data_IF_570057308636
#
_entry.id   IF_570057308636
#
_cell.length_a   1.000
_cell.length_b   1.000
_cell.length_c   1.000
_cell.angle_alpha   90.00
_cell.angle_beta   90.00
_cell.angle_gamma   90.00
#
_symmetry.space_group_name_H-M   'P 1'
#
loop_
_entity.id
_entity.type
_entity.pdbx_description
1 polymer ?
#
# COMPACT_ATOMS: atom_id res chain seq x y z
N UNK A 1 18.12 -4.03 -29.00
CA UNK A 1 18.87 -4.82 -27.93
C UNK A 1 17.36 -4.67 -27.14
N UNK A 2 17.13 -4.98 -26.07
CA UNK A 2 15.57 -5.58 -25.34
C UNK A 2 15.45 -4.55 -24.74
N UNK A 3 14.28 -3.85 -25.44
CA UNK A 3 13.49 -2.77 -24.48
C UNK A 3 12.29 -3.80 -24.16
N UNK A 4 12.36 -4.92 -23.30
CA UNK A 4 11.17 -5.26 -22.86
C UNK A 4 11.02 -5.26 -21.17
N UNK A 5 12.30 -4.77 -20.62
CA UNK A 5 12.49 -4.76 -19.06
C UNK A 5 11.48 -3.19 -18.66
N UNK A 6 11.73 -2.30 -19.13
CA UNK A 6 11.01 -1.57 -18.73
C UNK A 6 9.38 -1.22 -18.37
N UNK A 7 8.75 -2.42 -19.57
CA UNK A 7 6.95 -3.28 -18.94
C UNK A 7 6.63 -3.20 -17.63
N UNK A 8 7.09 -2.87 -16.93
CA UNK A 8 7.10 -3.76 -14.95
C UNK A 8 6.55 -2.38 -14.01
N UNK A 9 6.45 -1.01 -15.00
CA UNK A 9 5.94 0.02 -13.75
C UNK A 9 4.77 0.65 -14.11
N UNK A 10 3.69 -0.21 -14.33
CA UNK A 10 1.64 -0.15 -14.72
C UNK A 10 1.80 0.47 -13.29
N UNK A 11 0.68 1.35 -12.81
CA UNK A 11 0.19 2.10 -11.47
C UNK A 11 -0.33 0.41 -10.86
N UNK A 12 0.14 -0.24 -9.79
CA UNK A 12 -0.42 -1.20 -9.12
C UNK A 12 -1.92 -1.59 -9.00
N UNK A 13 -2.52 -0.50 -8.91
CA UNK A 13 -4.08 -0.81 -8.99
C UNK A 13 -4.92 -1.40 -10.31
N UNK A 14 -4.07 -0.59 -11.55
CA UNK A 14 -4.57 -1.36 -12.68
C UNK A 14 -4.00 -2.74 -12.36
N UNK A 15 -3.21 -3.04 -12.22
CA UNK A 15 -2.09 -4.47 -11.92
C UNK A 15 -3.32 -5.70 -11.57
N UNK A 16 -4.21 -5.35 -10.34
CA UNK A 16 -5.21 -6.17 -10.25
C UNK A 16 -5.92 -6.44 -11.37
N UNK A 17 -6.16 -5.88 -12.11
CA UNK A 17 -6.71 -6.85 -14.00
C UNK A 17 -6.07 -7.42 -14.40
N UNK A 18 -4.90 -7.65 -14.30
CA UNK A 18 -4.26 -8.72 -14.91
C UNK A 18 -3.17 -9.41 -13.93
N UNK A 19 -3.91 -10.77 -14.11
CA UNK A 19 -3.86 -11.59 -12.50
C UNK A 19 -2.32 -12.01 -12.27
N UNK A 20 -1.53 -12.28 -13.84
CA UNK A 20 -0.06 -12.55 -13.96
C UNK A 20 0.56 -11.38 -12.75
N UNK A 21 0.21 -10.60 -13.33
CA UNK A 21 1.25 -9.02 -12.37
C UNK A 21 0.52 -8.90 -10.75
N UNK A 22 -0.44 -8.73 -11.03
CA UNK A 22 -1.33 -8.03 -9.54
C UNK A 22 -1.32 -9.44 -8.16
N UNK A 23 -1.24 -10.83 -8.65
CA UNK A 23 -1.03 -11.52 -7.88
C UNK A 23 0.19 -11.62 -7.02
N UNK A 24 1.44 -11.67 -8.17
CA UNK A 24 3.23 -11.76 -7.06
C UNK A 24 2.76 -10.15 -6.41
N UNK A 25 2.30 -9.38 -6.42
CA UNK A 25 2.39 -7.97 -5.88
C UNK A 25 1.73 -8.01 -4.54
N UNK A 26 0.22 -8.50 -4.90
CA UNK A 26 -0.11 -8.89 -3.23
C UNK A 26 0.90 -9.69 -2.37
N UNK A 27 1.18 -10.65 -2.72
CA UNK A 27 2.35 -11.68 -2.10
C UNK A 27 3.43 -10.07 -1.52
N UNK A 28 3.96 -9.72 -2.34
CA UNK A 28 5.20 -8.51 -1.71
C UNK A 28 4.44 -7.72 -0.77
N UNK A 29 3.43 -7.09 -0.98
CA UNK A 29 2.72 -6.17 0.12
C UNK A 29 2.43 -6.75 1.49
N UNK A 30 1.71 -7.71 1.32
CA UNK A 30 1.61 -9.01 2.73
C UNK A 30 3.24 -9.33 3.23
N UNK A 31 4.39 -9.41 2.34
CA UNK A 31 5.56 -9.90 2.99
C UNK A 31 5.95 -8.64 3.81
N UNK A 32 5.72 -7.30 3.09
CA UNK A 32 6.18 -5.93 3.60
C UNK A 32 5.90 -5.76 4.78
N UNK A 33 4.36 -5.90 4.60
CA UNK A 33 3.29 -5.96 5.80
C UNK A 33 3.90 -6.46 7.25
N UNK A 34 4.27 -8.14 6.96
CA UNK A 34 4.12 -9.17 7.94
C UNK A 34 5.73 -8.33 7.97
N UNK A 35 6.52 -8.18 7.47
CA UNK A 35 8.31 -7.89 7.72
C UNK A 35 8.21 -6.56 8.94
N UNK A 36 7.15 -5.50 8.41
CA UNK A 36 7.16 -4.39 9.21
C UNK A 36 6.36 -4.62 10.51
N UNK A 37 5.76 -5.50 11.17
CA UNK A 37 5.01 -5.94 12.42
C UNK A 37 5.73 -6.79 13.11
N UNK A 38 6.78 -7.68 12.12
CA UNK A 38 8.05 -8.27 12.68
C UNK A 38 8.80 -8.00 13.47
N UNK A 39 9.64 -6.88 12.62
CA UNK A 39 10.58 -6.44 13.21
C UNK A 39 10.29 -5.33 14.52
N UNK A 40 9.34 -4.35 14.60
CA UNK A 40 8.53 -3.77 15.32
C UNK A 40 8.35 -4.44 17.15
N UNK A 41 7.36 -5.50 16.85
CA UNK A 41 7.33 -5.96 17.78
C UNK A 41 8.14 -6.85 18.15
N UNK A 42 9.22 -7.58 17.33
CA UNK A 42 10.56 -8.04 17.94
C UNK A 42 11.00 -7.67 18.80
N UNK A 43 11.29 -6.10 18.15
CA UNK A 43 12.42 -5.29 18.47
C UNK A 43 11.75 -4.58 19.77
N UNK A 44 10.72 -5.10 20.39
CA UNK A 44 9.78 -4.77 21.59
C UNK A 44 9.28 -5.96 22.75
N UNK A 45 9.92 -6.93 22.52
CA UNK A 45 9.67 -8.45 23.11
C UNK A 45 7.74 -8.72 23.06
N UNK A 46 7.45 -7.80 22.44
CA UNK A 46 5.92 -8.25 22.44
C UNK A 46 5.66 -9.49 21.33
N UNK A 47 6.02 -9.80 20.55
CA UNK A 47 5.94 -11.10 19.38
C UNK A 47 6.19 -12.23 20.20
N UNK A 48 6.76 -12.68 21.16
CA UNK A 48 7.07 -13.69 21.41
C UNK A 48 6.17 -14.44 22.27
N UNK A 49 5.30 -13.62 22.85
CA UNK A 49 4.07 -14.22 24.42
C UNK A 49 2.62 -13.50 23.18
N UNK A 50 2.54 -13.22 21.99
CA UNK A 50 1.49 -12.99 21.41
C UNK A 50 1.50 -13.38 19.80
N UNK A 51 2.52 -14.49 19.19
CA UNK A 51 2.10 -15.18 17.94
C UNK A 51 0.91 -15.36 17.21
N UNK A 52 -0.31 -15.32 18.28
CA UNK A 52 -1.51 -15.31 17.50
C UNK A 52 -2.19 -14.12 17.05
N UNK A 53 -1.56 -12.84 18.09
CA UNK A 53 -2.31 -11.43 17.41
C UNK A 53 -1.52 -11.22 16.08
N UNK A 54 0.05 -11.70 16.51
CA UNK A 54 0.61 -10.93 15.13
C UNK A 54 0.27 -10.94 13.76
N UNK A 55 -0.27 -12.51 13.85
CA UNK A 55 -0.55 -13.34 12.38
C UNK A 55 -2.47 -12.63 12.35
N UNK A 56 -2.59 -12.75 13.06
CA UNK A 56 -4.30 -11.84 13.16
C UNK A 56 -3.78 -10.03 13.06
N UNK A 57 -2.91 -9.28 13.46
CA UNK A 57 -2.79 -8.53 13.19
C UNK A 57 -1.92 -7.87 11.56
N UNK A 58 -1.28 -8.79 10.86
CA UNK A 58 -0.20 -8.71 9.91
C UNK A 58 -1.65 -8.84 8.34
N UNK A 59 -2.67 -9.99 9.00
CA UNK A 59 -3.85 -10.23 7.86
C UNK A 59 -4.61 -9.07 7.70
N UNK A 60 -5.23 -8.25 9.19
CA UNK A 60 -6.03 -7.25 9.20
C UNK A 60 -5.57 -6.02 8.46
N UNK A 61 -4.44 -5.84 8.77
CA UNK A 61 -3.72 -4.70 8.15
C UNK A 61 -3.00 -4.60 6.52
N UNK A 62 -2.93 -6.36 6.02
CA UNK A 62 -2.67 -6.26 4.88
C UNK A 62 -4.63 -6.02 3.90
N UNK A 63 -5.23 -6.73 4.41
CA UNK A 63 -6.77 -6.16 3.64
C UNK A 63 -7.30 -4.90 3.93
N UNK A 64 -7.23 -4.08 5.59
CA UNK A 64 -7.09 -2.93 5.23
C UNK A 64 -6.21 -2.09 4.09
N UNK A 65 -4.98 -1.94 4.35
CA UNK A 65 -3.89 -1.58 3.02
C UNK A 65 -4.36 -1.71 1.80
N UNK A 66 -4.78 -2.91 1.13
CA UNK A 66 -5.42 -2.85 0.31
C UNK A 66 -6.66 -2.07 -0.09
N UNK A 67 -7.50 -2.06 1.26
CA UNK A 67 -9.12 -1.54 0.81
C UNK A 67 -8.88 0.23 0.50
N UNK A 68 -7.95 0.62 1.60
CA UNK A 68 -7.60 2.12 1.51
C UNK A 68 -6.64 2.65 0.02
N UNK A 69 -6.13 1.99 -0.31
CA UNK A 69 -5.48 1.78 -1.72
C UNK A 69 -6.25 1.74 -3.23
N UNK A 70 -7.32 1.11 -2.90
CA UNK A 70 -8.33 0.88 -3.94
C UNK A 70 -9.13 1.88 -3.68
N UNK A 71 -9.73 2.51 -2.58
CA UNK A 71 -10.28 3.54 -2.54
C UNK A 71 -9.53 5.14 -2.77
N UNK A 72 -8.52 5.36 -2.96
CA UNK A 72 -7.61 5.91 -3.20
C UNK A 72 -7.84 5.92 -4.88
N UNK A 73 -7.49 4.99 -5.77
CA UNK A 73 -7.20 4.54 -6.96
C UNK A 73 -9.35 5.16 -7.21
N UNK A 74 -9.94 4.80 -6.93
CA UNK A 74 -11.24 5.53 -7.25
C UNK A 74 -11.24 6.48 -7.20
N UNK A 75 -10.93 7.26 -5.75
CA UNK A 75 -10.74 8.95 -6.04
C UNK A 75 -10.06 9.63 -6.73
N UNK A 76 -8.74 8.65 -7.62
CA UNK A 76 -8.35 9.47 -8.35
C UNK A 76 -9.18 9.18 -9.73
N UNK A 77 -9.70 8.54 -9.80
CA UNK A 77 -10.86 8.22 -11.68
C UNK A 77 -11.68 9.07 -11.20
N UNK A 78 -12.58 9.07 -10.06
CA UNK A 78 -13.36 10.38 -9.83
C UNK A 78 -13.43 11.63 -10.17
N UNK A 79 -12.02 11.75 -9.80
CA UNK A 79 -11.51 13.70 -10.05
C UNK A 79 -10.90 13.90 -10.90
N UNK A 80 -10.25 12.71 -12.05
CA UNK A 80 -9.29 12.69 -13.18
C UNK A 80 -10.58 12.06 -14.35
N UNK A 81 -11.45 11.77 -14.20
CA UNK A 81 -12.28 10.51 -14.92
C UNK A 81 -11.12 9.39 -15.53
N UNK A 82 -11.38 8.84 -16.61
CA UNK A 82 -10.60 7.93 -17.34
C UNK A 82 -9.50 8.52 -18.14
N UNK A 83 -9.58 9.96 -18.51
CA UNK A 83 -8.54 10.66 -18.91
C UNK A 83 -7.27 10.43 -17.51
N UNK A 84 -7.19 10.00 -16.85
CA UNK A 84 -6.08 10.28 -15.97
C UNK A 84 -5.20 8.86 -16.52
N UNK A 85 -5.58 8.49 -17.71
CA UNK A 85 -4.56 7.71 -18.79
C UNK A 85 -3.83 8.64 -19.44
N UNK A 86 -4.46 9.85 -19.66
CA UNK A 86 -3.16 10.56 -20.50
C UNK A 86 -1.85 11.57 -20.08
N UNK A 87 -1.01 10.89 -20.41
CA UNK A 87 0.04 10.72 -19.62
C UNK A 87 1.12 12.61 -19.47
N UNK A 88 0.31 13.80 -20.04
CA UNK A 88 0.94 15.08 -19.76
C UNK A 88 1.07 16.06 -19.01
N UNK A 89 -0.26 15.18 -17.77
CA UNK A 89 -0.38 15.93 -16.63
C UNK A 89 -0.33 15.42 -15.64
N UNK A 90 0.07 14.17 -15.46
CA UNK A 90 0.11 12.82 -14.76
C UNK A 90 0.25 13.14 -13.35
N UNK A 91 1.36 13.85 -12.63
CA UNK A 91 1.55 14.24 -11.57
C UNK A 91 0.52 15.44 -11.51
N UNK A 92 -0.15 15.38 -10.97
CA UNK A 92 -1.41 16.68 -10.49
C UNK A 92 -1.02 16.77 -8.98
N UNK A 93 -1.66 17.67 -8.39
CA UNK A 93 -1.80 17.99 -6.53
C UNK A 93 -2.55 16.73 -6.66
N UNK A 94 -3.76 16.79 -6.94
CA UNK A 94 -4.33 15.52 -6.57
C UNK A 94 -4.23 14.40 -6.40
N UNK A 95 -2.96 14.09 -7.11
CA UNK A 95 -2.11 12.61 -7.02
C UNK A 95 -1.57 12.35 -5.81
N UNK A 96 -1.07 13.65 -5.74
CA UNK A 96 -0.24 14.06 -4.07
C UNK A 96 -1.04 13.71 -3.17
N UNK A 97 -2.05 14.68 -3.31
CA UNK A 97 -3.03 14.69 -2.01
C UNK A 97 -3.82 13.34 -1.59
N UNK A 98 -3.90 12.59 -2.99
CA UNK A 98 -4.15 11.15 -2.75
C UNK A 98 -3.28 10.00 -1.95
N UNK A 99 -2.13 10.41 -2.37
CA UNK A 99 -1.04 9.71 -1.65
C UNK A 99 -0.89 9.84 0.25
N UNK A 100 -1.03 10.95 0.44
CA UNK A 100 -1.31 12.04 1.66
C UNK A 100 -2.35 11.14 2.35
N UNK A 101 -3.49 11.16 1.88
CA UNK A 101 -4.76 10.91 2.21
C UNK A 101 -4.69 9.48 2.68
N UNK A 102 -4.26 8.68 1.60
CA UNK A 102 -4.19 7.04 2.04
C UNK A 102 -2.79 6.82 2.95
N UNK A 103 -1.69 7.44 2.99
CA UNK A 103 -0.54 7.38 3.67
C UNK A 103 -0.95 7.59 5.01
N UNK A 104 -1.76 8.58 5.37
CA UNK A 104 -2.30 9.10 6.56
C UNK A 104 -3.60 8.00 7.42
N UNK A 105 -4.34 7.20 6.40
CA UNK A 105 -5.24 6.84 6.65
C UNK A 105 -5.23 5.03 7.43
N UNK A 106 -4.14 4.63 6.34
CA UNK A 106 -3.02 3.69 6.86
C UNK A 106 -2.45 3.55 7.50
N UNK A 107 -1.63 4.68 7.90
CA UNK A 107 -1.11 4.95 9.72
C UNK A 107 -2.06 4.87 10.44
N UNK A 108 -3.26 5.50 10.69
CA UNK A 108 -3.95 5.79 11.58
C UNK A 108 -5.13 4.43 11.51
N UNK A 109 -5.30 3.86 10.62
CA UNK A 109 -6.16 2.54 10.96
C UNK A 109 -5.11 1.35 11.41
N UNK A 110 -3.73 0.79 11.17
CA UNK A 110 -2.71 0.21 12.01
C UNK A 110 -2.66 0.98 13.22
N UNK A 111 -2.74 1.88 13.46
CA UNK A 111 -2.53 2.48 14.96
C UNK A 111 -3.62 1.62 15.95
N UNK A 112 -4.68 2.10 15.40
CA UNK A 112 -6.18 1.95 15.71
C UNK A 112 -6.19 0.64 15.66
N UNK A 113 -6.11 -0.60 15.05
CA UNK A 113 -5.93 -2.01 14.93
C UNK A 113 -4.96 -2.36 16.17
N UNK A 114 -3.68 -1.97 16.15
CA UNK A 114 -2.41 -2.29 17.11
C UNK A 114 -3.51 -2.17 18.41
N UNK A 115 -4.31 -1.07 18.93
CA UNK A 115 -4.47 -0.39 20.31
C UNK A 115 -5.67 -1.83 20.19
N UNK A 116 -6.50 -2.26 19.64
CA UNK A 116 -7.63 -2.88 19.32
C UNK A 116 -7.21 -4.43 19.96
N UNK A 117 -5.80 -4.88 19.67
CA UNK A 117 -5.15 -6.34 20.10
C UNK A 117 -4.06 -5.61 21.12
N UNK A 118 -4.58 -4.92 21.90
CA UNK A 118 -3.74 -4.52 23.18
C UNK A 118 -2.49 -4.80 23.12
N UNK A 119 -1.83 -4.17 21.89
CA UNK A 119 -0.22 -3.21 22.13
C UNK A 119 -0.55 -2.17 22.12
N UNK A 120 1.16 -1.79 23.40
CA UNK A 120 1.04 -0.85 24.44
C UNK A 120 1.43 0.53 23.05
N UNK A 121 0.64 1.44 23.78
CA UNK A 121 0.61 2.70 22.86
C UNK A 121 1.94 3.42 22.08
N UNK A 122 2.64 3.40 22.44
CA UNK A 122 3.97 3.68 22.16
C UNK A 122 4.76 3.02 21.07
N UNK A 123 4.93 1.53 21.27
CA UNK A 123 4.30 0.12 19.40
C UNK A 123 3.52 0.39 18.75
N UNK A 124 2.16 0.45 19.57
CA UNK A 124 1.21 1.07 18.34
C UNK A 124 1.76 2.26 17.39
N UNK A 125 1.82 2.99 17.56
CA UNK A 125 2.18 4.66 16.98
C UNK A 125 3.37 4.67 16.20
N UNK A 126 4.76 3.50 16.69
CA UNK A 126 5.83 3.35 15.87
C UNK A 126 5.00 2.07 14.49
N UNK A 127 4.17 1.46 14.69
CA UNK A 127 3.60 0.54 13.64
C UNK A 127 2.75 1.29 12.76
N UNK A 128 2.16 2.35 13.13
CA UNK A 128 1.29 3.46 12.46
C UNK A 128 1.59 3.89 11.55
N UNK A 129 2.86 4.84 12.12
CA UNK A 129 3.63 5.45 11.58
C UNK A 129 4.79 5.20 10.36
N UNK A 130 5.14 3.64 10.86
CA UNK A 130 5.85 2.69 9.74
C UNK A 130 5.15 1.87 8.56
N UNK A 131 3.72 1.59 8.92
CA UNK A 131 2.67 1.56 8.03
C UNK A 131 2.52 2.78 7.16
N UNK A 132 2.51 3.63 7.59
CA UNK A 132 1.97 4.86 6.57
C UNK A 132 2.70 5.20 5.56
N UNK A 133 3.69 5.21 6.26
CA UNK A 133 5.47 5.99 5.34
C UNK A 133 5.40 4.70 4.15
N UNK A 134 5.34 3.14 4.30
CA UNK A 134 6.24 2.63 4.27
C UNK A 134 5.40 1.93 2.97
N UNK A 135 4.07 1.43 3.07
CA UNK A 135 3.02 0.93 2.88
C UNK A 135 1.84 2.06 1.92
N UNK A 136 2.25 3.19 1.73
CA UNK A 136 2.21 4.39 0.62
C UNK A 136 1.75 3.93 -0.45
N UNK A 137 1.02 3.84 -1.02
CA UNK A 137 0.66 3.71 -2.65
C UNK A 137 1.51 4.85 -3.25
N UNK A 138 3.12 4.80 -3.15
CA UNK A 138 3.95 5.15 -4.24
C UNK A 138 3.67 4.88 -5.48
N UNK A 139 3.25 4.02 -6.10
CA UNK A 139 3.10 3.56 -7.44
C UNK A 139 2.17 4.93 -7.63
N UNK A 140 1.31 5.12 -7.05
CA UNK A 140 0.76 6.27 -7.98
C UNK A 140 1.04 7.83 -8.51
N UNK A 141 2.32 7.44 -8.06
CA UNK A 141 3.22 8.61 -8.93
C UNK A 141 4.16 8.35 -10.06
N UNK A 142 4.17 6.81 -10.41
CA UNK A 142 4.61 6.43 -11.30
C UNK A 142 3.40 5.90 -12.56
N UNK A 143 4.02 6.92 -14.13
CA UNK A 143 3.19 6.69 -14.91
C UNK A 143 2.56 5.52 -15.87
N UNK A 144 1.35 5.62 -15.87
CA UNK A 144 0.99 4.25 -16.90
C UNK A 144 1.25 4.36 -18.12
N UNK A 145 2.81 3.62 -18.26
CA UNK A 145 3.10 3.92 -19.93
C UNK A 145 2.15 3.06 -21.18
N UNK A 146 1.68 3.69 -21.55
CA UNK A 146 1.00 3.28 -23.15
C UNK A 146 1.78 3.14 -24.32
N UNK A 147 2.19 2.26 -24.21
CA UNK A 147 3.14 1.35 -25.25
C UNK A 147 1.65 0.95 -26.32
N UNK A 148 2.36 1.83 -27.15
CA UNK A 148 1.09 1.58 -29.08
C UNK A 148 1.08 -0.08 -29.34
N UNK A 149 0.96 -0.91 -28.59
CA UNK A 149 0.54 -1.82 -28.96
C UNK A 149 -0.09 -2.21 -30.57
N UNK A 150 0.74 -1.60 -31.56
CA UNK A 150 0.39 -2.60 -33.00
C UNK A 150 1.08 -3.37 -33.33
#
# INVERSE_FOLDING_TARGET
MNNRLYNIIFPIWLMLFNPLIGIPMLFVNYFIDRSIYYLILRNNEFYVNNKKSFNTCVNLAFIMGITVDFLGFIFLVLVKGLEYSNYKEWIGLEVIFTIIGCSLLIGFLNYHLSLTLKIPKNIAFKIGVCMGIITTPWLFLIPPYYNNFK
#
